data_IF_455530229948
#
_entry.id   IF_455530229948
#
_cell.length_a   1.000
_cell.length_b   1.000
_cell.length_c   1.000
_cell.angle_alpha   90.00
_cell.angle_beta   90.00
_cell.angle_gamma   90.00
#
_symmetry.space_group_name_H-M   'P 1'
#
loop_
_entity.id
_entity.type
_entity.pdbx_description
1 polymer ?
#
# COMPACT_ATOMS: atom_id res chain seq x y z
N UNK A 1 5.87 -4.47 6.30
CA UNK A 1 6.97 -5.05 5.89
C UNK A 1 8.28 -5.07 6.95
N UNK A 2 9.18 -6.29 6.79
CA UNK A 2 9.91 -6.33 8.12
C UNK A 2 10.85 -5.68 7.94
N UNK A 3 11.51 -5.38 9.47
CA UNK A 3 12.36 -4.51 10.18
C UNK A 3 14.03 -5.11 9.68
N UNK A 4 14.06 -6.34 9.10
CA UNK A 4 15.02 -7.22 8.99
C UNK A 4 15.73 -6.89 7.72
N UNK A 5 14.73 -6.35 6.59
CA UNK A 5 15.32 -5.67 5.65
C UNK A 5 15.71 -4.19 4.88
N UNK A 6 14.41 -3.36 6.06
CA UNK A 6 14.84 -2.08 6.24
C UNK A 6 15.40 -1.38 7.01
N UNK A 7 16.32 -2.08 8.24
CA UNK A 7 16.40 -1.74 9.46
C UNK A 7 15.70 -1.29 10.62
N UNK A 8 14.63 -1.04 10.15
CA UNK A 8 13.10 -0.66 10.55
C UNK A 8 12.80 0.86 10.62
N UNK A 9 13.66 1.16 8.90
CA UNK A 9 13.71 2.73 8.88
C UNK A 9 12.58 2.36 7.99
N UNK A 10 11.10 2.89 8.86
CA UNK A 10 10.35 3.28 8.80
C UNK A 10 9.37 5.11 9.12
N UNK A 11 9.51 5.82 8.30
CA UNK A 11 8.96 7.09 8.40
C UNK A 11 7.97 7.52 9.42
N UNK A 12 7.46 8.20 10.00
CA UNK A 12 6.25 8.66 10.58
C UNK A 12 5.08 8.39 10.00
N UNK A 13 5.08 7.92 8.58
CA UNK A 13 3.94 7.79 7.94
C UNK A 13 3.54 6.17 7.78
N UNK A 14 4.89 5.29 8.15
CA UNK A 14 5.22 3.83 7.78
C UNK A 14 5.26 3.36 6.64
N UNK A 15 6.03 4.46 5.54
CA UNK A 15 6.64 3.68 4.88
C UNK A 15 8.04 3.71 4.84
N UNK A 16 8.54 2.70 4.24
CA UNK A 16 9.72 2.38 4.29
C UNK A 16 10.59 2.87 3.07
N UNK A 17 11.12 4.42 3.10
CA UNK A 17 11.51 5.10 2.43
C UNK A 17 13.17 4.21 1.35
N UNK A 18 13.37 3.33 2.20
CA UNK A 18 15.00 2.34 1.38
C UNK A 18 13.93 1.14 0.57
N UNK A 19 12.73 1.02 1.07
CA UNK A 19 12.05 -0.02 -0.03
C UNK A 19 10.86 0.02 -1.24
N UNK A 20 10.66 1.40 -0.94
CA UNK A 20 9.46 1.76 -1.92
C UNK A 20 9.95 3.04 -1.93
N UNK A 21 10.57 3.49 -3.35
CA UNK A 21 11.24 4.32 -3.77
C UNK A 21 10.78 4.53 -5.47
N UNK A 22 9.68 4.62 -5.50
CA UNK A 22 9.45 5.45 -7.05
C UNK A 22 9.59 6.92 -7.57
N UNK A 23 9.88 6.46 -8.26
CA UNK A 23 10.32 7.45 -9.21
C UNK A 23 9.80 8.09 -10.18
N UNK A 24 9.38 9.37 -10.46
CA UNK A 24 8.89 9.74 -12.08
C UNK A 24 9.53 11.21 -12.47
N UNK A 25 9.45 10.94 -13.79
CA UNK A 25 10.34 11.63 -14.50
C UNK A 25 9.65 12.36 -15.79
N UNK A 26 9.97 13.26 -16.51
CA UNK A 26 9.47 13.50 -17.89
C UNK A 26 10.78 13.35 -18.84
N UNK A 27 10.24 12.90 -19.89
CA UNK A 27 11.64 12.45 -20.62
C UNK A 27 12.37 13.56 -21.13
N UNK A 28 13.28 13.94 -21.43
CA UNK A 28 13.94 14.66 -22.76
C UNK A 28 13.29 14.80 -24.05
N UNK A 29 13.04 16.01 -24.17
CA UNK A 29 12.36 16.40 -25.73
C UNK A 29 10.91 16.45 -25.09
N UNK A 30 10.29 15.97 -24.01
CA UNK A 30 9.04 16.46 -24.07
C UNK A 30 8.19 17.69 -24.29
N UNK A 31 7.53 18.10 -24.97
CA UNK A 31 6.67 19.24 -25.33
C UNK A 31 6.00 19.72 -23.59
N UNK A 32 7.10 20.69 -22.96
CA UNK A 32 5.80 21.63 -22.12
C UNK A 32 5.27 22.60 -21.98
N UNK A 33 5.14 23.28 -23.31
CA UNK A 33 4.24 23.82 -23.59
C UNK A 33 3.26 23.49 -24.62
N UNK A 34 1.99 24.35 -24.68
CA UNK A 34 1.21 23.59 -25.62
C UNK A 34 0.12 24.80 -25.96
N UNK A 35 -0.63 24.61 -27.01
CA UNK A 35 -1.37 25.95 -27.48
C UNK A 35 -2.93 25.44 -27.18
N UNK A 36 -3.46 26.69 -26.58
CA UNK A 36 -5.29 26.60 -26.76
C UNK A 36 -6.03 25.76 -27.86
N UNK A 37 -6.73 24.65 -26.51
CA UNK A 37 -7.25 23.90 -27.63
C UNK A 37 -6.78 22.59 -27.97
N UNK A 38 -5.25 22.65 -27.67
CA UNK A 38 -4.27 21.43 -27.96
C UNK A 38 -4.54 20.34 -26.52
N UNK A 39 -4.95 18.96 -27.18
CA UNK A 39 -4.28 17.84 -26.66
C UNK A 39 -2.96 17.55 -26.87
N UNK A 40 -2.29 17.01 -25.39
CA UNK A 40 -0.55 16.51 -25.66
C UNK A 40 -0.71 15.47 -24.61
N UNK A 41 -0.21 14.14 -25.15
CA UNK A 41 0.86 13.24 -24.63
C UNK A 41 2.03 13.30 -24.06
N UNK A 42 2.42 13.70 -22.71
CA UNK A 42 3.17 13.57 -22.09
C UNK A 42 4.15 12.49 -22.01
N UNK A 43 4.74 12.26 -22.64
CA UNK A 43 6.00 10.76 -22.11
C UNK A 43 6.82 11.03 -21.05
N UNK A 44 6.12 10.04 -20.19
CA UNK A 44 7.07 10.26 -18.75
C UNK A 44 7.34 8.57 -18.65
N UNK A 45 8.91 8.50 -17.29
CA UNK A 45 9.90 7.50 -17.54
C UNK A 45 9.28 7.06 -15.74
N UNK A 46 8.73 5.90 -15.46
CA UNK A 46 8.71 5.35 -13.96
C UNK A 46 9.83 4.67 -13.35
N UNK A 47 10.43 5.22 -12.10
CA UNK A 47 11.80 3.88 -11.95
C UNK A 47 11.40 3.78 -10.93
N UNK A 48 12.36 2.52 -10.41
CA UNK A 48 12.62 1.87 -8.75
C UNK A 48 13.74 2.28 -8.46
N UNK A 49 14.28 3.19 -7.84
CA UNK A 49 15.16 3.61 -7.53
C UNK A 49 15.99 2.77 -6.07
N UNK A 50 14.74 2.05 -5.44
CA UNK A 50 14.77 1.21 -3.90
C UNK A 50 16.42 0.42 -4.44
N UNK A 51 17.38 0.71 -3.44
CA UNK A 51 18.62 0.26 -3.52
C UNK A 51 18.46 -1.48 -2.66
N UNK A 52 17.23 -1.68 -2.36
CA UNK A 52 16.94 -2.96 -1.97
C UNK A 52 16.35 -3.42 -3.09
N UNK A 53 17.07 -4.83 -3.14
CA UNK A 53 16.85 -5.63 -4.63
C UNK A 53 15.08 -5.99 -5.20
N UNK A 54 14.03 -5.48 -4.48
CA UNK A 54 12.77 -5.55 -4.59
C UNK A 54 11.81 -5.15 -5.80
N UNK A 55 11.28 -5.67 -6.53
CA UNK A 55 10.33 -4.70 -7.46
C UNK A 55 9.45 -4.50 -6.97
N UNK A 56 9.10 -3.23 -7.49
CA UNK A 56 7.61 -2.39 -7.31
C UNK A 56 6.63 -2.87 -8.46
N UNK A 57 5.31 -3.32 -7.92
CA UNK A 57 4.08 -3.09 -9.10
C UNK A 57 3.35 -2.33 -9.10
N UNK A 58 3.47 -1.35 -10.44
CA UNK A 58 2.36 -0.23 -10.53
C UNK A 58 1.22 -1.07 -10.57
N UNK A 59 0.11 -0.65 -9.69
CA UNK A 59 -1.18 -1.17 -9.92
C UNK A 59 -2.08 -0.05 -9.97
N UNK A 60 -2.00 1.29 -10.58
CA UNK A 60 -2.25 2.20 -11.38
C UNK A 60 -1.46 3.21 -11.51
N UNK A 61 -2.22 4.15 -12.73
CA UNK A 61 -1.76 5.58 -12.75
C UNK A 61 -3.19 6.30 -13.28
N UNK A 62 -2.99 7.48 -12.40
CA UNK A 62 -3.81 8.70 -12.98
C UNK A 62 -3.67 9.87 -13.43
N UNK A 63 -4.18 10.83 -13.85
CA UNK A 63 -4.15 11.90 -14.67
C UNK A 63 -4.85 13.10 -13.88
N UNK A 64 -5.01 14.02 -13.72
CA UNK A 64 -5.89 15.38 -13.62
C UNK A 64 -5.18 16.47 -13.55
N UNK A 65 -6.05 17.25 -14.56
CA UNK A 65 -6.24 18.61 -14.58
C UNK A 65 -6.71 19.42 -13.41
N UNK A 66 -5.91 20.70 -12.97
CA UNK A 66 -6.30 21.05 -11.91
C UNK A 66 -7.37 20.67 -10.86
N UNK A 67 -8.21 20.70 -10.82
CA UNK A 67 -9.76 20.49 -10.10
C UNK A 67 -10.27 19.80 -10.25
N UNK A 68 -9.92 18.75 -12.06
CA UNK A 68 -10.96 17.81 -12.27
C UNK A 68 -10.61 16.50 -11.70
N UNK A 69 -11.72 15.90 -12.47
CA UNK A 69 -11.69 14.41 -11.98
C UNK A 69 -10.22 13.58 -12.35
N UNK A 70 -10.14 12.46 -11.80
CA UNK A 70 -8.91 11.54 -11.66
C UNK A 70 -9.21 10.39 -13.41
N UNK A 71 -8.33 10.70 -13.86
CA UNK A 71 -8.59 9.59 -15.46
C UNK A 71 -7.22 8.67 -15.51
N UNK A 72 -7.71 7.43 -15.34
CA UNK A 72 -7.07 6.39 -15.63
C UNK A 72 -6.28 6.30 -16.72
N UNK A 73 -4.45 6.29 -16.85
CA UNK A 73 -3.96 6.11 -18.16
C UNK A 73 -3.37 4.65 -18.06
N UNK A 74 -3.74 4.15 -19.43
CA UNK A 74 -3.26 3.03 -19.78
C UNK A 74 -1.30 2.89 -19.34
N UNK A 75 -1.05 1.69 -18.49
CA UNK A 75 0.80 1.64 -18.32
C UNK A 75 1.08 0.59 -19.14
N UNK A 76 0.20 -0.41 -19.85
CA UNK A 76 0.47 -1.59 -20.59
C UNK A 76 1.72 -2.37 -19.81
N UNK A 77 1.90 -2.46 -18.86
CA UNK A 77 2.80 -2.72 -17.95
C UNK A 77 2.72 -2.47 -16.17
N UNK A 78 3.15 -4.02 -15.47
CA UNK A 78 2.77 -3.65 -13.95
C UNK A 78 4.32 -4.04 -13.15
N UNK A 79 5.35 -3.94 -13.60
CA UNK A 79 6.36 -4.84 -13.04
C UNK A 79 7.61 -3.91 -13.48
N UNK A 80 8.51 -2.98 -12.22
CA UNK A 80 9.39 -2.59 -12.00
C UNK A 80 10.74 -3.28 -11.10
N UNK A 81 11.30 -3.76 -11.95
CA UNK A 81 13.02 -3.94 -10.65
C UNK A 81 13.34 -3.13 -10.86
N UNK A 82 14.62 -3.49 -9.46
CA UNK A 82 14.95 -2.40 -8.86
C UNK A 82 16.39 -2.04 -10.35
N UNK A 83 16.30 -0.42 -9.79
CA UNK A 83 17.01 0.37 -10.78
C UNK A 83 16.47 0.64 -12.63
N UNK A 84 15.64 -0.49 -12.74
CA UNK A 84 14.76 -0.33 -13.59
C UNK A 84 13.66 1.17 -13.44
N UNK A 85 13.46 1.26 -15.24
CA UNK A 85 12.86 2.58 -15.57
C UNK A 85 11.92 1.82 -17.00
N UNK A 86 10.72 2.44 -16.91
CA UNK A 86 9.84 2.70 -17.67
C UNK A 86 9.26 3.07 -19.07
N UNK A 87 8.71 3.38 -19.70
CA UNK A 87 7.96 4.47 -20.32
C UNK A 87 6.66 4.32 -19.81
N UNK A 88 5.70 5.37 -19.65
CA UNK A 88 4.49 5.45 -19.74
C UNK A 88 4.47 7.16 -20.59
N UNK A 89 2.53 6.95 -20.34
CA UNK A 89 1.68 7.94 -21.18
C UNK A 89 1.48 9.16 -20.35
N UNK A 90 0.98 9.94 -20.21
CA UNK A 90 0.12 10.97 -19.66
C UNK A 90 -0.36 11.24 -20.60
N UNK A 91 -1.85 11.66 -20.72
CA UNK A 91 -2.55 12.30 -21.74
C UNK A 91 -3.46 13.40 -21.27
N UNK A 92 -3.36 14.68 -21.57
CA UNK A 92 -3.66 15.72 -20.97
C UNK A 92 -4.53 16.48 -21.88
N UNK A 93 -5.99 16.83 -21.44
CA UNK A 93 -7.09 17.36 -22.32
C UNK A 93 -6.73 18.26 -22.98
N UNK A 94 -7.93 18.96 -24.02
CA UNK A 94 -7.94 20.31 -24.58
C UNK A 94 -7.84 21.56 -23.48
N UNK A 95 -7.03 22.42 -23.48
CA UNK A 95 -6.42 23.07 -22.55
C UNK A 95 -7.25 24.77 -23.06
N UNK A 96 -7.94 24.88 -22.54
CA UNK A 96 -8.85 26.03 -23.17
C UNK A 96 -9.03 27.59 -22.40
N UNK A 97 -7.98 27.31 -21.60
CA UNK A 97 -7.21 28.81 -21.12
C UNK A 97 -5.63 29.12 -21.50
N UNK A 98 -5.36 30.10 -21.92
CA UNK A 98 -3.94 30.26 -21.82
C UNK A 98 -3.17 30.39 -20.15
N UNK A 99 -1.81 30.30 -19.93
CA UNK A 99 -1.28 30.85 -18.83
C UNK A 99 -0.88 28.97 -17.85
N UNK A 100 -0.65 29.41 -16.82
CA UNK A 100 0.00 28.32 -16.16
C UNK A 100 -1.11 27.06 -15.76
N UNK A 101 -0.99 25.91 -16.60
CA UNK A 101 -1.94 24.93 -15.50
C UNK A 101 -0.88 23.64 -15.18
N UNK A 102 -1.66 23.15 -13.87
CA UNK A 102 -1.45 22.34 -13.21
C UNK A 102 -1.79 20.93 -13.79
N UNK A 103 -1.17 20.06 -13.75
CA UNK A 103 -1.28 18.67 -13.83
C UNK A 103 -0.76 17.83 -13.02
N UNK A 104 -1.61 17.59 -11.97
CA UNK A 104 -1.39 16.54 -11.16
C UNK A 104 -1.59 14.70 -11.49
N UNK A 105 -0.16 13.98 -11.26
CA UNK A 105 -0.24 12.67 -11.59
C UNK A 105 -0.08 11.74 -9.97
N UNK A 106 -0.63 10.63 -10.26
CA UNK A 106 -1.10 9.61 -9.04
C UNK A 106 -0.64 8.63 -9.58
N UNK A 107 0.33 7.60 -8.60
CA UNK A 107 0.78 6.38 -8.97
C UNK A 107 0.14 5.36 -7.72
N UNK A 108 0.00 4.53 -8.14
CA UNK A 108 -0.31 3.17 -6.97
C UNK A 108 0.64 2.36 -6.87
N UNK A 109 1.44 2.52 -6.19
CA UNK A 109 2.30 1.67 -6.20
C UNK A 109 2.27 0.08 -4.70
N UNK A 110 2.61 -1.05 -5.18
CA UNK A 110 2.84 -2.24 -4.69
C UNK A 110 3.89 -2.74 -3.99
N UNK A 111 4.16 -3.26 -2.98
CA UNK A 111 5.73 -3.76 -2.92
C UNK A 111 5.54 -4.96 -2.13
N UNK A 112 5.91 -6.17 -2.58
CA UNK A 112 5.78 -7.51 -2.08
C UNK A 112 6.50 -8.30 -1.29
N UNK A 113 6.38 -8.47 -0.23
CA UNK A 113 7.29 -9.82 0.63
C UNK A 113 6.73 -10.93 1.14
N UNK A 114 7.12 -12.20 0.64
CA UNK A 114 6.40 -13.16 1.07
C UNK A 114 4.86 -13.18 0.38
N UNK A 115 4.12 -13.43 1.70
CA UNK A 115 3.02 -13.35 1.78
C UNK A 115 2.01 -12.27 1.60
N UNK A 116 2.98 -11.04 2.02
CA UNK A 116 2.60 -9.85 2.30
C UNK A 116 2.53 -8.76 1.12
N UNK A 117 1.82 -7.74 1.06
CA UNK A 117 2.09 -6.79 0.33
C UNK A 117 1.54 -5.20 0.80
N UNK A 118 2.37 -4.74 0.53
CA UNK A 118 1.80 -3.22 1.13
C UNK A 118 1.87 -2.32 -0.07
N UNK A 119 0.50 -1.88 0.03
CA UNK A 119 0.35 -0.61 -1.23
C UNK A 119 0.36 1.07 -1.00
N UNK A 120 0.97 1.75 -1.77
CA UNK A 120 0.96 3.19 -1.15
C UNK A 120 0.58 4.08 -2.76
N UNK A 121 0.08 5.15 -2.44
CA UNK A 121 0.22 6.14 -3.24
C UNK A 121 0.75 6.98 -3.26
N UNK A 122 0.69 7.56 -4.50
CA UNK A 122 2.24 8.97 -4.63
C UNK A 122 1.73 10.11 -5.79
N UNK A 123 2.14 10.92 -5.07
CA UNK A 123 1.67 12.28 -6.41
C UNK A 123 2.89 12.98 -6.58
N UNK A 124 2.76 13.84 -7.78
CA UNK A 124 3.25 14.73 -8.76
C UNK A 124 2.59 15.81 -9.07
N UNK A 125 3.23 16.70 -9.15
CA UNK A 125 2.94 17.87 -9.97
C UNK A 125 3.87 18.22 -10.90
N UNK A 126 3.30 18.71 -12.11
CA UNK A 126 3.72 19.08 -13.36
C UNK A 126 2.97 20.50 -13.70
N UNK A 127 3.94 21.92 -14.11
CA UNK A 127 3.71 22.92 -14.57
C UNK A 127 3.53 22.91 -15.92
N UNK A 128 2.80 22.93 -16.60
CA UNK A 128 2.98 23.32 -18.30
C UNK A 128 2.38 24.65 -18.23
N UNK A 129 2.98 25.19 -19.06
CA UNK A 129 2.87 27.09 -19.82
C UNK A 129 2.19 26.93 -20.71
N UNK A 130 0.89 26.92 -21.02
CA UNK A 130 -0.39 27.16 -22.14
C UNK A 130 0.47 28.65 -23.05
N UNK A 131 0.74 29.07 -24.29
CA UNK A 131 0.62 29.97 -24.76
C UNK A 131 -0.70 30.55 -25.59
N UNK A 132 -1.50 31.79 -25.01
CA UNK A 132 -2.38 32.06 -25.67
C UNK A 132 -2.21 32.25 -27.04
N UNK A 133 -3.21 32.04 -28.61
CA UNK A 133 -3.23 32.46 -29.35
C UNK A 133 -4.46 33.11 -30.25
N UNK A 134 -4.78 34.21 -30.90
CA UNK A 134 -6.04 34.63 -31.17
C UNK A 134 -6.50 34.02 -32.55
N UNK A 135 -7.66 32.73 -32.04
CA UNK A 135 -8.95 32.29 -33.06
C UNK A 135 -8.10 32.89 -34.49
N UNK A 136 -8.22 31.30 -35.24
CA UNK A 136 -9.12 30.56 -35.93
C UNK A 136 -8.31 29.33 -36.84
N UNK A 137 -9.37 28.53 -36.44
CA UNK A 137 -9.38 27.26 -37.88
C UNK A 137 -8.73 26.47 -37.31
N UNK A 138 -9.24 24.60 -37.56
CA UNK A 138 -9.28 23.47 -37.70
C UNK A 138 -8.06 22.47 -37.56
N UNK A 139 -7.92 21.22 -37.12
CA UNK A 139 -6.71 20.02 -37.05
C UNK A 139 -6.09 19.73 -38.05
N UNK A 140 -4.77 19.80 -38.24
CA UNK A 140 -3.98 18.92 -39.07
C UNK A 140 -2.90 17.70 -38.13
N UNK A 141 -2.68 16.54 -38.85
CA UNK A 141 -1.86 15.39 -37.46
C UNK A 141 -0.70 15.52 -38.88
N UNK A 142 0.72 16.20 -37.95
CA UNK A 142 1.62 16.00 -38.36
C UNK A 142 2.54 15.14 -37.44
N UNK A 143 2.87 14.10 -38.12
CA UNK A 143 4.07 12.65 -37.27
C UNK A 143 5.26 13.25 -37.56
N UNK A 144 6.41 13.81 -36.88
CA UNK A 144 7.53 14.51 -37.07
C UNK A 144 8.63 13.58 -36.16
N UNK A 145 8.93 12.24 -37.20
CA UNK A 145 10.44 11.55 -37.00
C UNK A 145 11.46 11.76 -37.18
N UNK A 146 12.26 12.23 -36.30
CA UNK A 146 13.72 11.63 -36.57
C UNK A 146 14.18 12.28 -35.12
N UNK A 147 14.58 11.22 -34.27
CA UNK A 147 15.37 10.67 -33.34
C UNK A 147 15.75 9.79 -32.74
N UNK A 148 16.35 8.90 -33.04
CA UNK A 148 16.73 7.23 -32.79
C UNK A 148 16.91 7.21 -31.15
N UNK A 149 15.44 6.11 -30.80
CA UNK A 149 15.16 5.92 -29.09
C UNK A 149 13.92 6.61 -28.49
N UNK A 150 13.18 5.22 -28.58
CA UNK A 150 11.69 4.95 -28.21
C UNK A 150 10.65 6.27 -27.25
N UNK A 151 9.43 6.69 -27.92
CA UNK A 151 8.79 7.67 -27.36
C UNK A 151 8.08 8.68 -28.32
N UNK A 152 7.13 8.58 -29.07
CA UNK A 152 7.36 10.03 -30.12
C UNK A 152 6.30 10.48 -29.33
N UNK A 153 6.57 11.55 -29.19
CA UNK A 153 5.76 13.20 -28.94
C UNK A 153 4.82 13.36 -29.95
N UNK A 154 3.34 12.82 -29.59
CA UNK A 154 2.46 13.28 -31.08
C UNK A 154 1.77 14.74 -30.33
N UNK A 155 1.91 16.03 -31.30
CA UNK A 155 1.57 17.58 -31.46
C UNK A 155 0.70 17.36 -32.52
N UNK A 156 -0.76 17.11 -32.10
CA UNK A 156 -1.38 17.87 -33.08
C UNK A 156 -1.64 19.71 -33.43
N UNK A 157 -1.01 20.00 -34.71
CA UNK A 157 -0.68 21.51 -34.76
C UNK A 157 -1.57 21.80 -35.74
N UNK A 158 -2.32 23.05 -35.63
CA UNK A 158 -2.64 24.39 -37.03
C UNK A 158 -1.42 24.55 -37.77
N UNK A 159 -1.82 24.71 -38.89
CA UNK A 159 -0.43 24.85 -39.87
C UNK A 159 0.15 26.11 -40.08
N UNK A 160 0.98 26.09 -39.88
CA UNK A 160 2.04 26.91 -40.84
C UNK A 160 1.97 28.52 -40.79
N UNK A 161 2.55 28.99 -39.74
CA UNK A 161 3.80 29.94 -40.18
C UNK A 161 4.66 30.05 -38.81
N UNK A 162 6.21 30.31 -39.49
CA UNK A 162 6.94 30.65 -37.92
C UNK A 162 7.32 29.69 -37.07
N UNK A 163 9.04 29.14 -36.98
CA UNK A 163 9.18 28.21 -36.14
C UNK A 163 9.09 29.41 -34.81
N UNK A 164 7.90 29.23 -33.92
CA UNK A 164 8.55 29.94 -32.79
C UNK A 164 9.05 28.49 -32.12
N UNK A 165 9.96 28.79 -30.85
CA UNK A 165 10.26 27.29 -30.58
C UNK A 165 9.41 26.79 -29.54
N UNK A 166 9.13 25.14 -30.11
CA UNK A 166 8.62 24.29 -28.55
C UNK A 166 9.38 24.73 -27.82
N UNK A 167 8.85 24.83 -26.40
CA UNK A 167 9.98 24.78 -25.33
C UNK A 167 9.49 23.21 -25.30
N UNK A 168 10.71 22.55 -25.68
CA UNK A 168 10.76 21.14 -25.20
C UNK A 168 11.80 20.89 -23.77
N UNK A 169 11.49 20.22 -22.83
CA UNK A 169 12.54 19.59 -21.74
C UNK A 169 14.19 19.84 -22.80
N UNK A 170 15.21 20.22 -22.65
CA UNK A 170 16.52 19.95 -22.47
C UNK A 170 16.71 18.68 -22.21
N UNK A 171 16.80 18.55 -21.16
CA UNK A 171 17.14 17.55 -19.72
C UNK A 171 15.59 16.74 -19.52
N UNK A 172 15.91 15.95 -18.94
CA UNK A 172 14.85 14.92 -17.89
C UNK A 172 14.07 15.72 -17.07
N UNK A 173 13.14 16.19 -16.60
CA UNK A 173 12.64 16.77 -15.25
C UNK A 173 12.25 16.09 -14.78
N UNK A 174 12.88 15.47 -13.82
CA UNK A 174 12.58 14.77 -12.64
C UNK A 174 11.36 15.47 -11.98
N UNK A 175 10.49 14.62 -11.32
CA UNK A 175 9.12 14.97 -10.82
C UNK A 175 9.33 14.77 -9.25
N UNK A 176 9.12 15.62 -7.84
CA UNK A 176 9.06 15.17 -6.48
C UNK A 176 7.80 14.79 -6.83
N UNK A 177 8.07 13.07 -6.59
CA UNK A 177 7.23 12.22 -5.64
C UNK A 177 7.03 12.61 -4.49
N UNK A 178 5.54 12.85 -3.90
CA UNK A 178 4.67 12.48 -2.14
C UNK A 178 3.95 12.05 -2.18
N UNK A 179 4.06 11.32 -0.98
CA UNK A 179 2.68 10.11 -0.67
C UNK A 179 1.43 10.74 -0.91
N UNK A 180 0.20 10.11 -1.01
CA UNK A 180 -0.71 10.82 -0.70
C UNK A 180 -2.05 10.04 0.25
N UNK A 181 -1.36 10.08 1.38
CA UNK A 181 -2.35 9.36 2.54
C UNK A 181 -3.77 9.28 1.68
N UNK A 182 -4.23 10.40 1.41
CA UNK A 182 -5.70 10.80 1.87
C UNK A 182 -6.23 9.90 0.32
N UNK A 183 -5.18 9.68 -0.80
CA UNK A 183 -5.76 9.31 -1.95
C UNK A 183 -5.84 7.59 -1.93
N UNK A 184 -4.82 7.18 -1.27
CA UNK A 184 -4.53 5.51 -0.59
C UNK A 184 -6.04 5.24 -0.33
N UNK A 185 -6.20 5.95 1.05
CA UNK A 185 -7.66 5.74 1.39
C UNK A 185 -9.05 6.12 0.69
N UNK A 186 -8.53 6.49 -0.04
CA UNK A 186 -9.75 6.83 -1.01
C UNK A 186 -9.84 5.87 -2.40
N UNK A 187 -8.76 5.27 -2.72
CA UNK A 187 -8.09 4.10 -3.78
C UNK A 187 -8.84 2.88 -2.79
N UNK A 188 -8.84 2.66 -1.52
CA UNK A 188 -8.82 1.71 -1.09
C UNK A 188 -7.52 0.91 -0.86
N UNK A 189 -6.55 1.21 -0.87
CA UNK A 189 -5.42 0.51 -0.45
C UNK A 189 -4.55 0.91 0.57
N UNK A 190 -5.45 1.65 1.15
CA UNK A 190 -5.25 1.17 3.20
C UNK A 190 -6.30 1.75 3.91
N UNK A 191 -6.09 0.90 4.97
CA UNK A 191 -7.03 1.48 5.89
C UNK A 191 -8.37 0.32 5.75
N UNK A 192 -9.18 -0.07 6.68
CA UNK A 192 -9.45 -0.87 6.46
C UNK A 192 -11.19 -0.68 6.34
N UNK A 193 -11.54 0.86 6.21
CA UNK A 193 -12.27 1.59 5.27
C UNK A 193 -11.80 3.25 5.13
N UNK A 194 -12.52 4.17 4.88
CA UNK A 194 -12.24 5.25 4.35
C UNK A 194 -11.82 6.08 5.52
N UNK A 195 -12.11 5.92 6.93
CA UNK A 195 -12.06 6.56 7.95
C UNK A 195 -11.28 5.99 9.13
N UNK A 196 -11.22 4.43 9.48
CA UNK A 196 -10.63 3.73 10.19
C UNK A 196 -9.36 2.89 9.37
N UNK A 197 -8.45 2.91 10.03
CA UNK A 197 -6.98 2.04 9.87
C UNK A 197 -6.36 1.99 11.28
N UNK A 198 -5.57 0.57 10.79
CA UNK A 198 -4.80 0.35 11.77
C UNK A 198 -3.44 0.95 11.59
N UNK A 199 -2.56 1.94 12.07
CA UNK A 199 -1.46 2.38 11.82
C UNK A 199 -0.06 1.14 12.49
N UNK A 200 1.02 0.74 12.14
CA UNK A 200 2.25 0.27 12.10
C UNK A 200 2.41 0.07 13.92
N UNK A 201 2.29 1.62 14.54
CA UNK A 201 2.67 1.76 15.56
C UNK A 201 1.74 1.74 16.31
N UNK A 202 0.90 1.27 16.41
CA UNK A 202 -1.02 0.73 16.89
C UNK A 202 -0.22 0.18 17.97
N UNK A 203 -0.78 0.19 19.53
CA UNK A 203 -0.40 -0.34 20.78
C UNK A 203 -1.18 -2.27 21.13
N UNK A 204 -0.64 -2.82 21.19
CA UNK A 204 -1.34 -4.11 21.69
C UNK A 204 -1.80 -4.54 22.90
N UNK A 205 -2.45 -4.64 23.42
CA UNK A 205 -2.72 -5.39 24.93
C UNK A 205 -3.44 -5.94 24.68
N UNK A 206 -2.86 -7.26 25.82
CA UNK A 206 -3.20 -8.77 26.41
C UNK A 206 -4.32 -8.60 27.32
N UNK A 207 -5.23 -9.01 27.47
CA UNK A 207 -5.82 -9.13 28.40
C UNK A 207 -6.74 -10.78 28.71
N UNK A 208 -6.49 -10.87 29.88
CA UNK A 208 -6.81 -12.76 29.97
C UNK A 208 -5.68 -13.81 30.13
N UNK A 209 -4.43 -12.55 29.88
CA UNK A 209 -3.22 -14.05 29.53
C UNK A 209 -2.51 -13.73 30.53
N UNK A 210 -1.84 -14.96 30.89
CA UNK A 210 -0.56 -14.80 32.22
C UNK A 210 0.52 -14.09 31.67
N UNK A 211 1.21 -13.59 32.60
CA UNK A 211 2.58 -12.46 32.04
C UNK A 211 3.24 -13.30 31.40
N UNK A 212 3.93 -14.37 31.26
CA UNK A 212 4.88 -15.23 30.58
C UNK A 212 4.04 -15.81 29.24
N UNK A 213 2.68 -15.82 28.97
CA UNK A 213 1.75 -16.49 27.61
C UNK A 213 1.84 -14.78 26.71
N UNK A 214 1.80 -13.89 26.79
CA UNK A 214 1.73 -12.52 26.00
C UNK A 214 3.22 -11.72 25.93
N UNK A 215 3.41 -11.29 25.24
CA UNK A 215 4.44 -9.93 24.83
C UNK A 215 3.88 -8.56 25.81
N UNK A 216 4.75 -8.25 25.94
CA UNK A 216 4.79 -6.28 26.50
C UNK A 216 3.88 -5.71 26.46
N UNK A 217 2.88 -5.14 26.88
CA UNK A 217 2.44 -3.81 25.77
C UNK A 217 3.20 -3.28 25.12
N UNK A 218 2.74 -2.86 23.69
CA UNK A 218 3.29 -2.30 23.04
C UNK A 218 2.71 -2.45 21.44
N UNK A 219 3.53 -1.68 20.45
CA UNK A 219 3.58 -1.89 18.99
C UNK A 219 4.38 -3.43 18.82
N UNK A 220 3.89 -3.46 17.48
CA UNK A 220 4.34 -5.11 17.00
C UNK A 220 6.46 -4.80 16.58
N UNK A 221 6.94 -5.37 17.43
CA UNK A 221 8.09 -4.89 17.38
C UNK A 221 9.15 -5.98 17.10
N UNK A 222 8.78 -6.77 16.42
CA UNK A 222 9.59 -8.36 15.87
C UNK A 222 10.15 -8.23 14.79
N UNK A 223 11.26 -8.75 14.38
CA UNK A 223 11.96 -8.34 13.31
C UNK A 223 11.32 -8.43 12.17
N UNK A 224 10.41 -9.44 11.95
CA UNK A 224 9.55 -9.97 10.77
C UNK A 224 8.00 -9.51 11.04
N UNK A 225 8.15 -8.04 11.68
CA UNK A 225 6.80 -7.28 11.97
C UNK A 225 5.74 -8.23 12.33
N UNK A 226 5.62 -9.39 12.78
CA UNK A 226 4.96 -10.54 12.40
C UNK A 226 4.38 -11.40 14.13
N UNK A 227 3.57 -11.71 14.88
CA UNK A 227 3.29 -12.00 16.21
C UNK A 227 2.43 -13.32 15.48
N UNK A 228 3.41 -14.65 16.38
CA UNK A 228 2.56 -15.99 16.14
C UNK A 228 1.98 -16.36 17.04
N UNK A 229 0.43 -17.02 17.20
CA UNK A 229 0.60 -17.33 18.11
C UNK A 229 -0.16 -18.87 17.99
N UNK A 230 0.00 -19.77 19.06
CA UNK A 230 -0.26 -21.00 19.23
C UNK A 230 0.45 -21.51 20.66
N UNK A 231 0.34 -23.31 20.08
CA UNK A 231 0.56 -23.54 21.84
C UNK A 231 2.05 -23.40 22.00
N UNK A 232 2.38 -23.27 21.92
CA UNK A 232 4.45 -23.01 21.81
C UNK A 232 4.91 -21.82 22.80
N UNK A 233 5.78 -22.33 23.31
CA UNK A 233 6.40 -21.22 24.60
C UNK A 233 6.85 -19.81 23.87
N UNK A 234 6.59 -18.97 24.45
CA UNK A 234 7.11 -17.54 24.03
C UNK A 234 8.47 -17.13 23.50
N UNK A 235 8.73 -16.43 22.80
CA UNK A 235 10.06 -16.18 22.29
C UNK A 235 10.78 -15.62 23.86
N UNK A 236 10.40 -14.81 24.76
CA UNK A 236 10.81 -14.70 25.55
C UNK A 236 11.52 -15.93 26.86
N UNK A 237 10.97 -17.23 26.36
CA UNK A 237 10.84 -18.59 27.25
C UNK A 237 11.86 -19.20 25.97
N UNK A 238 12.53 -18.40 25.04
CA UNK A 238 13.62 -19.39 24.08
C UNK A 238 12.50 -20.45 23.17
N UNK A 239 11.00 -19.98 22.94
CA UNK A 239 10.18 -20.74 22.05
C UNK A 239 9.72 -19.73 20.64
N UNK A 240 9.01 -20.45 20.14
CA UNK A 240 8.87 -20.28 18.60
C UNK A 240 8.05 -19.13 18.49
N UNK A 241 6.77 -19.24 19.80
CA UNK A 241 5.84 -18.18 19.62
C UNK A 241 5.84 -16.70 19.80
N UNK A 242 4.93 -15.81 20.01
CA UNK A 242 5.02 -14.70 20.48
C UNK A 242 3.84 -14.39 21.60
N UNK A 243 2.42 -15.50 21.23
CA UNK A 243 1.30 -15.38 21.70
C UNK A 243 1.22 -16.78 21.92
N UNK A 244 1.19 -17.38 24.08
CA UNK A 244 0.97 -19.12 23.69
C UNK A 244 -0.73 -19.40 24.24
N UNK A 245 -1.25 -20.17 23.65
CA UNK A 245 -2.25 -20.32 23.48
C UNK A 245 -2.58 -21.76 23.95
N UNK A 246 -3.24 -22.06 25.12
CA UNK A 246 -3.29 -23.12 25.69
C UNK A 246 -4.78 -22.96 26.19
N UNK A 247 -5.75 -23.99 26.26
CA UNK A 247 -6.79 -24.78 26.74
C UNK A 247 -6.80 -24.98 27.96
N UNK A 248 -7.81 -24.37 28.91
CA UNK A 248 -8.09 -24.27 29.92
C UNK A 248 -9.21 -25.46 30.47
N UNK A 249 -9.29 -26.15 31.50
CA UNK A 249 -10.42 -26.58 32.19
C UNK A 249 -11.78 -25.60 33.03
N UNK A 250 -12.54 -26.57 33.05
CA UNK A 250 -13.65 -25.52 34.24
C UNK A 250 -12.83 -25.17 35.89
N UNK A 251 -11.88 -26.01 35.95
CA UNK A 251 -10.86 -25.46 37.19
C UNK A 251 -9.80 -24.59 36.78
N UNK A 252 -10.03 -24.46 35.40
CA UNK A 252 -8.70 -23.29 35.53
C UNK A 252 -7.22 -24.04 34.97
N UNK A 253 -7.20 -25.22 34.86
CA UNK A 253 -5.76 -25.88 35.11
C UNK A 253 -6.03 -26.06 33.04
N UNK A 254 -4.57 -26.72 32.74
CA UNK A 254 -4.58 -26.67 31.52
C UNK A 254 -4.92 -27.65 31.38
N UNK A 255 -6.01 -28.11 29.80
CA UNK A 255 -6.07 -29.34 29.47
C UNK A 255 -5.12 -29.41 28.42
N UNK A 256 -4.48 -30.71 28.68
CA UNK A 256 -3.20 -31.05 27.34
C UNK A 256 -3.79 -31.34 26.42
N UNK A 257 -4.89 -31.87 26.39
CA UNK A 257 -5.35 -32.86 24.90
C UNK A 257 -6.31 -31.65 24.01
N UNK A 258 -7.09 -30.69 24.63
CA UNK A 258 -7.72 -29.81 23.96
C UNK A 258 -6.77 -28.80 23.50
N UNK A 259 -5.38 -28.54 24.35
CA UNK A 259 -4.73 -27.84 23.82
C UNK A 259 -3.50 -27.95 22.81
N UNK A 260 -3.27 -29.58 22.50
CA UNK A 260 -3.00 -30.43 21.44
C UNK A 260 -3.69 -30.35 19.89
N UNK A 261 -4.59 -29.82 19.85
CA UNK A 261 -5.54 -29.41 19.01
C UNK A 261 -4.91 -27.85 18.49
N UNK A 262 -3.90 -27.18 18.80
CA UNK A 262 -3.62 -26.06 18.54
C UNK A 262 -2.69 -26.25 18.03
N UNK A 263 -1.82 -25.87 16.69
CA UNK A 263 -0.86 -26.02 16.41
C UNK A 263 0.25 -25.27 17.31
N UNK A 264 2.17 -25.61 16.80
CA UNK A 264 2.63 -25.24 17.82
C UNK A 264 2.20 -23.17 17.82
N UNK A 265 2.54 -22.77 16.10
CA UNK A 265 1.95 -21.92 15.83
C UNK A 265 0.82 -21.93 14.81
N UNK A 266 -0.10 -21.68 15.24
CA UNK A 266 -1.40 -21.75 14.74
C UNK A 266 -2.03 -20.65 14.14
N UNK A 267 -1.55 -19.22 14.21
CA UNK A 267 -2.19 -18.33 13.40
C UNK A 267 -1.34 -17.28 13.69
N UNK A 268 -1.13 -16.26 12.95
CA UNK A 268 -0.10 -14.71 12.65
C UNK A 268 -1.02 -14.09 12.82
N UNK A 269 -0.71 -12.74 13.42
CA UNK A 269 -0.75 -11.34 13.47
C UNK A 269 0.01 -10.23 13.19
N UNK A 270 -0.60 -9.38 12.32
CA UNK A 270 0.77 -8.28 11.24
C UNK A 270 -0.70 -7.36 11.03
N UNK A 271 0.27 -6.36 11.03
CA UNK A 271 -0.58 -4.90 10.28
C UNK A 271 -0.09 -4.73 8.87
N UNK A 272 -0.57 -4.86 7.83
CA UNK A 272 -0.58 -4.50 6.42
C UNK A 272 -1.82 -3.67 5.96
N UNK A 273 -1.17 -2.62 4.83
CA UNK A 273 -1.77 -1.88 4.54
C UNK A 273 -2.53 -0.81 5.37
N UNK A 274 -2.23 -0.81 6.52
CA UNK A 274 -2.94 -0.32 7.84
C UNK A 274 -3.93 -0.90 8.32
N UNK A 275 -4.13 -2.04 8.03
CA UNK A 275 -5.42 -3.01 8.06
C UNK A 275 -4.62 -4.23 9.61
N UNK A 276 -5.30 -4.39 10.57
CA UNK A 276 -4.79 -5.60 11.23
C UNK A 276 -5.56 -6.58 10.41
N UNK A 277 -4.26 -7.69 10.22
CA UNK A 277 -4.44 -9.12 9.62
C UNK A 277 -4.53 -10.21 10.23
N UNK A 278 -4.76 -11.59 10.47
CA UNK A 278 -4.64 -12.68 10.63
C UNK A 278 -4.48 -13.67 9.94
N UNK A 279 -3.55 -14.27 9.54
CA UNK A 279 -3.71 -15.38 8.83
C UNK A 279 -2.97 -16.59 9.65
N UNK A 280 -3.77 -17.80 9.03
CA UNK A 280 -3.85 -18.84 9.66
C UNK A 280 -2.44 -19.77 9.02
N UNK A 281 -1.85 -20.66 10.15
CA UNK A 281 -1.06 -21.41 9.76
C UNK A 281 -0.90 -22.63 10.10
N UNK A 282 -2.34 -22.85 11.20
CA UNK A 282 -2.59 -24.43 11.58
C UNK A 282 -3.36 -24.72 10.57
N UNK A 283 -3.15 -26.21 10.53
CA UNK A 283 -3.36 -27.10 9.93
C UNK A 283 -4.90 -27.85 10.45
N UNK A 284 -5.48 -27.04 11.63
CA UNK A 284 -6.76 -27.70 12.23
C UNK A 284 -7.63 -26.41 11.56
N UNK A 285 -7.34 -25.19 11.25
CA UNK A 285 -7.48 -23.82 11.00
C UNK A 285 -8.40 -23.37 12.47
N UNK A 286 -9.09 -22.00 12.00
CA UNK A 286 -9.59 -21.67 12.94
C UNK A 286 -11.14 -21.16 12.87
N UNK A 287 -11.94 -20.27 13.49
CA UNK A 287 -12.98 -19.54 13.54
C UNK A 287 -12.89 -18.25 13.46
N UNK A 288 -13.54 -16.88 12.53
CA UNK A 288 -13.47 -15.87 13.22
C UNK A 288 -14.89 -15.83 13.42
N UNK A 289 -16.12 -15.32 14.17
CA UNK A 289 -17.09 -14.90 14.08
C UNK A 289 -18.27 -16.33 13.79
N UNK A 290 -17.61 -17.20 14.14
CA UNK A 290 -18.34 -18.33 13.49
C UNK A 290 -17.89 -19.37 12.37
N UNK A 291 -17.25 -18.05 11.60
CA UNK A 291 -17.11 -19.06 10.11
C UNK A 291 -15.43 -19.34 9.98
N UNK A 292 -15.57 -20.60 9.70
CA UNK A 292 -14.10 -20.88 9.44
C UNK A 292 -13.02 -21.00 8.39
N UNK A 293 -12.10 -21.12 9.05
CA UNK A 293 -10.48 -20.42 7.85
C UNK A 293 -9.90 -21.86 8.19
N UNK A 294 -9.01 -22.47 7.02
CA UNK A 294 -8.08 -22.91 7.19
C UNK A 294 -6.85 -22.49 6.70
N UNK A 295 -6.00 -23.49 6.39
CA UNK A 295 -3.80 -22.78 6.75
C UNK A 295 -4.31 -21.98 4.94
N UNK A 296 -3.26 -20.85 5.42
CA UNK A 296 -2.91 -19.99 4.51
C UNK A 296 -3.92 -19.06 4.21
N UNK A 297 -5.33 -19.21 4.73
CA UNK A 297 -6.54 -18.08 4.56
C UNK A 297 -5.46 -16.47 5.16
N UNK A 298 -5.84 -15.96 4.57
CA UNK A 298 -5.66 -14.22 5.85
C UNK A 298 -6.90 -13.33 5.85
N UNK A 299 -7.37 -12.71 6.65
CA UNK A 299 -8.36 -12.03 6.93
C UNK A 299 -8.22 -11.10 7.69
N UNK A 300 -8.59 -9.81 7.08
CA UNK A 300 -8.60 -8.34 7.79
C UNK A 300 -9.79 -8.80 9.18
N UNK A 301 -9.24 -8.52 10.51
CA UNK A 301 -9.75 -8.30 11.46
C UNK A 301 -10.37 -6.84 11.80
N UNK A 302 -11.72 -6.97 12.83
CA UNK A 302 -12.55 -5.48 12.48
C UNK A 302 -13.01 -5.50 13.98
N UNK A 303 -13.27 -4.56 14.31
CA UNK A 303 -13.81 -4.18 15.68
C UNK A 303 -14.74 -5.34 16.46
N UNK A 304 -14.27 -6.01 17.10
CA UNK A 304 -15.71 -6.78 17.96
C UNK A 304 -15.21 -8.19 17.34
N UNK A 305 -14.82 -8.96 16.76
CA UNK A 305 -14.32 -9.94 16.11
C UNK A 305 -13.84 -10.67 17.45
N UNK A 306 -14.51 -11.95 16.50
CA UNK A 306 -14.24 -12.97 17.82
C UNK A 306 -13.03 -14.21 16.84
N UNK A 307 -12.11 -14.15 17.27
CA UNK A 307 -11.56 -15.51 16.89
C UNK A 307 -11.48 -16.74 17.91
N UNK A 308 -11.79 -17.81 17.40
CA UNK A 308 -11.99 -19.51 17.94
C UNK A 308 -11.02 -20.25 17.72
N UNK A 309 -9.98 -20.09 18.07
CA UNK A 309 -8.37 -21.23 17.25
C UNK A 309 -9.46 -22.86 17.66
N UNK A 310 -10.06 -22.64 18.28
CA UNK A 310 -10.63 -24.47 18.40
C UNK A 310 -11.34 -24.67 17.69
N UNK A 311 -11.45 -25.22 16.35
CA UNK A 311 -12.59 -25.12 15.38
C UNK A 311 -13.97 -26.36 15.87
N UNK A 312 -13.36 -27.18 16.60
CA UNK A 312 -14.24 -28.25 17.30
C UNK A 312 -15.10 -27.73 18.58
N UNK A 313 -14.59 -26.75 19.13
CA UNK A 313 -14.68 -26.69 20.56
C UNK A 313 -14.68 -24.83 20.72
N UNK A 314 -15.20 -23.92 19.92
CA UNK A 314 -15.12 -22.48 19.71
C UNK A 314 -14.83 -21.86 21.21
N UNK A 315 -15.99 -22.62 22.10
CA UNK A 315 -16.14 -22.22 24.01
C UNK A 315 -14.63 -22.52 24.74
N UNK A 316 -13.85 -23.01 24.08
CA UNK A 316 -13.10 -23.32 25.23
C UNK A 316 -11.67 -22.42 24.90
N UNK A 317 -11.77 -21.75 23.68
CA UNK A 317 -10.48 -20.87 24.20
C UNK A 317 -11.01 -19.86 22.79
N UNK A 318 -11.12 -18.65 23.19
CA UNK A 318 -11.73 -17.55 22.19
C UNK A 318 -11.74 -16.32 22.55
N UNK A 319 -10.71 -15.26 21.64
CA UNK A 319 -10.33 -14.11 21.66
C UNK A 319 -11.32 -12.71 21.32
N UNK A 320 -11.22 -11.86 21.80
CA UNK A 320 -12.35 -10.99 21.05
C UNK A 320 -11.31 -9.84 21.05
N UNK A 321 -11.08 -9.15 19.85
CA UNK A 321 -10.64 -7.88 19.22
C UNK A 321 -11.00 -6.79 19.34
N UNK A 322 -10.96 -5.75 20.22
CA UNK A 322 -11.16 -4.51 20.63
C UNK A 322 -10.31 -3.21 20.22
N UNK A 323 -11.05 -2.14 19.48
CA UNK A 323 -10.15 -1.42 18.72
C UNK A 323 -10.80 -0.07 19.78
N UNK A 324 -9.58 0.64 20.27
CA UNK A 324 -9.73 1.97 20.47
C UNK A 324 -9.48 2.90 19.48
N UNK A 325 -10.31 3.70 18.99
CA UNK A 325 -9.69 4.70 18.11
C UNK A 325 -10.29 6.22 18.28
N UNK A 326 -8.80 7.21 18.06
CA UNK A 326 -9.18 8.67 17.66
C UNK A 326 -9.36 8.56 16.66
N UNK A 327 -10.63 9.64 16.05
CA UNK A 327 -10.69 10.77 14.87
C UNK A 327 -10.51 8.88 13.55
N UNK A 328 -11.10 7.88 13.79
CA UNK A 328 -10.26 6.51 13.08
C UNK A 328 -9.51 6.09 13.32
N UNK A 329 -8.06 6.70 13.48
CA UNK A 329 -6.44 6.19 13.88
C UNK A 329 -7.23 5.30 15.21
N UNK A 330 -6.55 3.68 14.59
CA UNK A 330 -6.87 2.72 16.06
C UNK A 330 -5.24 2.88 16.51
N UNK A 331 -5.56 3.83 17.96
CA UNK A 331 -4.12 3.78 19.09
C UNK A 331 -3.80 2.21 19.57
N UNK A 332 -5.17 1.59 19.94
CA UNK A 332 -4.84 0.47 20.38
C UNK A 332 -6.43 -0.87 20.33
N UNK A 333 -5.25 -2.49 20.03
CA UNK A 333 -5.84 -2.88 19.82
C UNK A 333 -5.42 -4.28 21.10
N UNK A 334 -6.83 -4.29 21.72
CA UNK A 334 -6.97 -5.06 22.78
C UNK A 334 -7.89 -6.39 22.58
N UNK A 335 -6.56 -7.42 22.48
CA UNK A 335 -6.87 -8.85 22.41
C UNK A 335 -7.44 -9.56 23.87
N UNK A 336 -8.68 -9.35 23.95
CA UNK A 336 -9.26 -10.03 25.10
C UNK A 336 -9.92 -11.66 24.86
N UNK A 337 -8.53 -12.74 25.66
CA UNK A 337 -8.86 -13.89 26.27
C UNK A 337 -10.04 -14.43 27.07
N UNK A 338 -10.95 -14.82 26.21
CA UNK A 338 -11.81 -15.97 27.62
C UNK A 338 -11.79 -17.16 27.03
N UNK A 339 -12.50 -18.00 28.12
CA UNK A 339 -12.55 -19.28 28.01
C UNK A 339 -14.36 -19.46 28.92
N UNK A 340 -15.37 -19.82 28.26
CA UNK A 340 -16.63 -20.38 28.73
C UNK A 340 -16.12 -21.84 29.50
N UNK A 341 -16.10 -21.93 31.02
CA UNK A 341 -16.63 -22.83 31.42
C UNK A 341 -17.76 -23.42 31.02
N UNK A 342 -17.59 -24.54 30.87
CA UNK A 342 -18.65 -25.70 30.81
C UNK A 342 -18.36 -26.36 32.19
#
# INVERSE_FOLDING_TARGET
MATEECGGLLDDSGLCTVCVAPHIEVDAGALTAVKVGGAVSLPVSIANLSPVGRPLFITGLWSREGTGDWREEDLGWERLSTGESRPASISVNQITKPGAHGVKILVAVASRWRWRQECYAFTADLKLTVSEDRTEAAPIVNIGGQSAGHGNTVYISGKTEKHEAQIRTEEALQLRMVRAEKDERRLGLRGMDADTWVPRNTEFIWAGFAPEHAPKRGPILTSDGVLGAGRSRARVEEGLGDVRLLVTDSTGTIDAEASRLLSRRHFELYVECDRLTLRVTGQAGLRINGEAYGEGKTIILNDGDIISPVVSAPESLSLKVSFKSDYGRVGSVCLTRFSHSR
#
